data_IF_465008022478
#
_entry.id   IF_465008022478
#
_cell.length_a   1.000
_cell.length_b   1.000
_cell.length_c   1.000
_cell.angle_alpha   90.00
_cell.angle_beta   90.00
_cell.angle_gamma   90.00
#
_symmetry.space_group_name_H-M   'P 1'
#
loop_
_entity.id
_entity.type
_entity.pdbx_description
1 polymer ?
#
# COMPACT_ATOMS: atom_id res chain seq x y z
N UNK A 1 17.61 -4.51 2.45
CA UNK A 1 18.63 -4.22 2.84
C UNK A 1 19.56 -3.29 3.00
N UNK A 2 19.33 -2.53 4.00
CA UNK A 2 20.76 -1.54 4.12
C UNK A 2 22.19 -2.33 4.10
N UNK A 3 22.64 -2.54 2.31
CA UNK A 3 23.53 -3.07 2.27
C UNK A 3 24.67 -1.78 2.89
N UNK A 4 26.14 -2.22 3.70
CA UNK A 4 26.88 -1.12 4.36
C UNK A 4 27.89 0.21 3.12
N UNK A 5 26.68 0.18 1.60
CA UNK A 5 27.53 1.09 0.40
C UNK A 5 26.36 1.99 -0.10
N UNK A 6 26.35 2.76 -0.11
CA UNK A 6 25.27 4.43 -0.71
C UNK A 6 25.89 3.81 -2.18
N UNK A 7 24.61 2.64 -2.85
CA UNK A 7 24.66 2.60 -4.24
C UNK A 7 23.57 2.31 -4.57
N UNK A 8 22.90 3.32 -5.66
CA UNK A 8 21.53 2.73 -6.18
C UNK A 8 22.03 1.37 -7.16
N UNK A 9 21.27 0.80 -6.79
CA UNK A 9 20.74 -0.15 -7.68
C UNK A 9 19.59 -0.05 -8.07
N UNK A 10 19.25 -1.15 -9.21
CA UNK A 10 18.13 -0.68 -10.73
C UNK A 10 16.69 -1.27 -9.34
N UNK A 11 16.71 -1.59 -8.84
CA UNK A 11 15.66 -1.60 -7.57
C UNK A 11 15.19 -0.02 -7.19
N UNK A 12 16.11 0.29 -6.71
CA UNK A 12 15.62 1.50 -6.05
C UNK A 12 14.91 2.55 -6.77
N UNK A 13 14.72 2.26 -8.35
CA UNK A 13 14.19 2.96 -9.12
C UNK A 13 12.93 2.78 -9.25
N UNK A 14 12.85 1.19 -9.56
CA UNK A 14 12.16 0.58 -9.58
C UNK A 14 10.76 0.71 -8.22
N UNK A 15 11.66 0.78 -7.26
CA UNK A 15 10.53 1.29 -6.18
C UNK A 15 10.16 2.71 -5.87
N UNK A 16 11.16 3.99 -6.01
CA UNK A 16 10.30 5.29 -6.94
C UNK A 16 9.69 5.02 -7.18
N UNK A 17 9.65 4.60 -8.71
CA UNK A 17 8.40 4.45 -9.57
C UNK A 17 7.30 4.39 -9.28
N UNK A 18 7.29 2.69 -8.49
CA UNK A 18 5.99 2.04 -7.22
C UNK A 18 5.64 3.36 -6.52
N UNK A 19 6.05 3.80 -5.55
CA UNK A 19 6.04 4.77 -4.49
C UNK A 19 5.04 5.93 -5.31
N UNK A 20 5.50 6.51 -6.40
CA UNK A 20 4.72 7.57 -7.29
C UNK A 20 3.57 7.04 -7.90
N UNK A 21 3.50 6.03 -8.32
CA UNK A 21 2.55 4.94 -8.89
C UNK A 21 1.41 4.90 -7.99
N UNK A 22 1.43 4.46 -6.50
CA UNK A 22 0.74 4.28 -5.44
C UNK A 22 0.29 5.30 -5.04
N UNK A 23 1.04 6.56 -5.10
CA UNK A 23 0.60 7.74 -4.92
C UNK A 23 -0.72 8.44 -5.46
N UNK A 24 -0.24 8.25 -7.26
CA UNK A 24 -1.34 8.93 -7.62
C UNK A 24 -2.27 7.85 -8.04
N UNK A 25 -2.43 6.83 -7.65
CA UNK A 25 -4.06 5.32 -7.22
C UNK A 25 -4.25 6.04 -5.73
N UNK A 26 -3.83 6.23 -4.95
CA UNK A 26 -4.50 6.91 -3.41
C UNK A 26 -5.12 8.45 -3.69
N UNK A 27 -4.68 9.02 -4.62
CA UNK A 27 -5.39 10.48 -4.92
C UNK A 27 -6.59 9.94 -6.19
N UNK A 28 -6.43 9.19 -7.14
CA UNK A 28 -7.83 8.86 -7.83
C UNK A 28 -8.80 8.74 -7.28
N UNK A 29 -8.15 7.23 -5.82
CA UNK A 29 -9.05 6.89 -5.27
C UNK A 29 -9.92 8.08 -4.59
N UNK A 30 -9.07 8.74 -3.86
CA UNK A 30 -9.47 9.90 -2.97
C UNK A 30 -10.95 10.45 -3.94
N UNK A 31 -10.03 11.09 -4.95
CA UNK A 31 -11.18 11.98 -5.93
C UNK A 31 -12.51 11.01 -6.48
N UNK A 32 -12.70 10.19 -6.52
CA UNK A 32 -13.42 9.34 -7.54
C UNK A 32 -14.26 8.26 -6.39
N UNK A 33 -14.16 8.33 -4.95
CA UNK A 33 -14.52 7.74 -3.89
C UNK A 33 -16.03 8.57 -3.27
N UNK A 34 -15.18 9.93 -3.87
CA UNK A 34 -16.61 11.15 -3.25
C UNK A 34 -17.79 10.83 -4.63
N UNK A 35 -17.69 10.16 -5.65
CA UNK A 35 -18.69 10.56 -6.90
C UNK A 35 -18.99 9.41 -7.11
N UNK A 36 -18.58 7.93 -6.60
CA UNK A 36 -18.50 7.06 -6.93
C UNK A 36 -18.78 6.09 -5.81
N UNK A 37 -19.97 4.77 -5.58
CA UNK A 37 -19.48 3.73 -4.77
C UNK A 37 -18.12 3.33 -4.36
N UNK A 38 -17.84 3.12 -3.31
CA UNK A 38 -16.31 3.00 -3.11
C UNK A 38 -15.66 1.11 -3.23
N UNK A 39 -17.44 0.28 -3.22
CA UNK A 39 -17.33 -0.97 -3.72
C UNK A 39 -17.41 -1.17 -5.28
N UNK A 40 -17.45 -0.14 -6.33
CA UNK A 40 -17.85 -0.36 -7.89
C UNK A 40 -16.33 0.19 -8.15
N UNK A 41 -15.50 1.24 -7.37
CA UNK A 41 -14.20 1.42 -7.46
C UNK A 41 -13.40 0.34 -7.55
N UNK A 42 -13.10 -0.27 -6.33
CA UNK A 42 -12.72 -1.11 -5.78
C UNK A 42 -12.61 -2.66 -7.01
N UNK A 43 -13.89 -2.77 -7.54
CA UNK A 43 -14.35 -3.78 -8.38
C UNK A 43 -13.18 -3.31 -9.62
N UNK A 44 -13.55 -2.12 -10.05
CA UNK A 44 -12.67 -1.61 -11.32
C UNK A 44 -11.16 -2.02 -11.39
N UNK A 45 -10.73 -1.17 -10.04
CA UNK A 45 -9.22 -1.60 -9.73
C UNK A 45 -8.81 -2.90 -10.21
N UNK A 46 -9.21 -3.81 -9.04
CA UNK A 46 -9.27 -5.49 -9.26
C UNK A 46 -9.53 -6.15 -10.93
N UNK A 47 -10.35 -5.70 -11.59
CA UNK A 47 -10.57 -6.21 -12.84
C UNK A 47 -9.23 -5.54 -14.10
N UNK A 48 -8.87 -3.97 -13.90
CA UNK A 48 -7.80 -3.74 -14.70
C UNK A 48 -6.40 -4.71 -14.32
N UNK A 49 -6.41 -4.36 -12.85
CA UNK A 49 -5.17 -5.06 -12.69
C UNK A 49 -5.20 -6.79 -12.69
N UNK A 50 -6.15 -7.49 -12.90
CA UNK A 50 -6.27 -8.60 -13.27
C UNK A 50 -5.83 -8.89 -14.79
N UNK A 51 -6.64 -8.22 -15.26
CA UNK A 51 -6.35 -8.09 -16.89
C UNK A 51 -5.07 -7.33 -17.18
N UNK A 52 -3.95 -6.65 -16.82
CA UNK A 52 -2.84 -6.31 -16.86
C UNK A 52 -2.22 -7.64 -16.45
N UNK A 53 -2.18 -7.82 -15.41
CA UNK A 53 -1.31 -9.41 -14.77
C UNK A 53 -1.50 -10.08 -15.43
N UNK A 54 -2.70 -10.60 -15.71
CA UNK A 54 -2.30 -11.68 -16.53
C UNK A 54 -1.84 -11.84 -18.02
N UNK A 55 -1.67 -10.74 -18.49
CA UNK A 55 -1.18 -10.46 -19.68
C UNK A 55 0.33 -10.26 -19.72
N UNK A 56 1.14 -10.15 -18.36
CA UNK A 56 1.85 -10.10 -18.31
C UNK A 56 2.41 -12.01 -17.98
N UNK A 57 1.68 -12.38 -17.27
CA UNK A 57 2.18 -14.02 -16.70
C UNK A 57 1.78 -14.78 -18.23
N UNK A 58 1.09 -14.59 -19.30
CA UNK A 58 1.66 -15.17 -20.49
C UNK A 58 2.58 -14.77 -21.20
N UNK A 59 3.14 -13.92 -20.80
CA UNK A 59 4.19 -13.32 -21.97
C UNK A 59 5.74 -13.41 -21.58
N UNK A 60 5.58 -13.49 -19.98
CA UNK A 60 6.89 -13.52 -19.06
C UNK A 60 6.98 -14.76 -18.00
N UNK A 61 5.56 -15.59 -17.92
CA UNK A 61 5.73 -16.40 -16.84
C UNK A 61 6.03 -18.15 -17.30
N UNK A 62 6.63 -19.05 -17.19
CA UNK A 62 6.40 -20.43 -16.74
C UNK A 62 5.13 -21.07 -16.50
N UNK A 63 3.79 -20.91 -16.54
CA UNK A 63 3.07 -21.42 -15.53
C UNK A 63 2.77 -23.07 -15.44
N UNK A 64 3.06 -23.94 -14.65
CA UNK A 64 3.40 -25.11 -14.39
C UNK A 64 2.03 -25.41 -13.50
N UNK A 65 1.52 -26.52 -13.97
CA UNK A 65 0.17 -27.00 -12.84
C UNK A 65 0.43 -27.57 -11.94
N UNK A 66 1.67 -27.49 -11.38
CA UNK A 66 2.22 -27.84 -10.30
C UNK A 66 2.29 -27.22 -9.48
N UNK A 67 3.18 -26.08 -9.89
CA UNK A 67 3.49 -25.02 -9.08
C UNK A 67 2.41 -24.10 -8.54
N UNK A 68 1.56 -24.10 -9.62
CA UNK A 68 -0.30 -23.52 -9.49
C UNK A 68 -1.04 -24.27 -8.23
N UNK A 69 -0.46 -26.06 -8.17
CA UNK A 69 -1.55 -26.51 -6.77
C UNK A 69 -0.37 -26.35 -5.38
N UNK A 70 0.91 -26.04 -5.39
CA UNK A 70 1.70 -25.84 -4.10
C UNK A 70 1.15 -24.53 -3.60
N UNK A 71 1.07 -23.51 -4.93
CA UNK A 71 0.70 -22.02 -4.09
C UNK A 71 -0.72 -21.36 -4.12
N UNK A 72 -1.30 -23.03 -4.25
CA UNK A 72 -2.69 -22.49 -4.37
C UNK A 72 -3.32 -21.38 -3.43
N UNK A 73 -3.24 -22.12 -2.09
CA UNK A 73 -3.52 -21.52 -0.44
C UNK A 73 -2.70 -20.21 -0.19
N UNK A 74 -1.44 -20.37 -0.45
CA UNK A 74 -0.97 -18.98 -0.17
C UNK A 74 -1.65 -17.89 -1.31
N UNK A 75 -1.98 -18.44 -2.18
CA UNK A 75 -2.65 -16.87 -3.05
C UNK A 75 -3.57 -16.94 -3.24
N UNK A 76 -4.53 -17.53 -2.93
CA UNK A 76 -5.90 -17.06 -2.35
C UNK A 76 -6.00 -16.64 -0.79
N UNK A 77 -4.94 -16.66 0.00
CA UNK A 77 -5.12 -16.00 1.39
C UNK A 77 -4.81 -14.67 0.94
N UNK A 78 -3.55 -13.98 0.07
CA UNK A 78 -3.45 -12.75 -0.16
C UNK A 78 -4.18 -12.41 -1.43
N UNK A 79 -4.79 -13.04 -2.24
CA UNK A 79 -5.57 -12.72 -2.94
C UNK A 79 -7.01 -12.03 -2.58
N UNK A 80 -7.53 -12.57 -1.69
CA UNK A 80 -9.07 -12.66 -0.19
C UNK A 80 -8.88 -11.37 0.64
N UNK A 81 -7.54 -11.75 1.50
CA UNK A 81 -7.30 -11.30 2.68
C UNK A 81 -6.52 -10.26 2.33
N UNK A 82 -5.51 -10.11 1.96
CA UNK A 82 -4.74 -9.03 1.70
C UNK A 82 -5.51 -7.57 1.14
N UNK A 83 -5.66 -8.26 -0.51
CA UNK A 83 -6.08 -7.42 -1.58
C UNK A 83 -7.67 -7.44 -1.54
N UNK A 84 -8.22 -8.11 -1.30
CA UNK A 84 -9.71 -7.50 -1.78
C UNK A 84 -10.15 -7.31 -0.35
N UNK A 85 -10.21 -7.70 0.63
CA UNK A 85 -10.39 -6.73 2.35
C UNK A 85 -9.39 -5.36 2.51
N UNK A 86 -8.29 -5.78 2.22
CA UNK A 86 -7.23 -4.57 2.36
C UNK A 86 -7.85 -3.63 1.77
N UNK A 87 -8.16 -3.61 0.39
CA UNK A 87 -7.60 -2.30 -0.54
C UNK A 87 -9.55 -1.99 -0.13
N UNK A 88 -10.35 -2.84 -0.37
CA UNK A 88 -11.91 -2.67 0.02
C UNK A 88 -11.99 -1.68 1.56
N UNK A 89 -11.00 -1.73 2.17
CA UNK A 89 -11.23 -1.14 3.68
C UNK A 89 -10.05 0.20 3.36
N UNK A 90 -9.55 -0.06 2.54
CA UNK A 90 -8.62 1.11 2.61
C UNK A 90 -9.17 2.15 1.59
N UNK A 91 -10.16 1.77 0.89
CA UNK A 91 -10.83 3.28 -0.28
C UNK A 91 -12.05 3.83 0.94
N UNK A 92 -12.39 2.51 1.66
CA UNK A 92 -13.88 3.20 2.60
C UNK A 92 -13.14 4.13 3.90
N UNK A 93 -11.88 3.34 4.03
CA UNK A 93 -11.11 4.44 4.98
C UNK A 93 -10.79 5.95 4.61
N UNK A 94 -10.36 5.86 3.10
CA UNK A 94 -9.92 7.12 2.49
C UNK A 94 -11.03 8.15 1.87
N UNK A 95 -12.50 7.13 1.93
CA UNK A 95 -13.76 8.47 1.32
C UNK A 95 -13.80 9.48 2.56
N UNK A 96 -13.86 8.39 3.86
CA UNK A 96 -14.51 9.25 4.93
C UNK A 96 -13.34 10.02 5.81
N UNK A 97 -11.72 9.61 5.59
CA UNK A 97 -10.86 10.11 6.30
C UNK A 97 -10.22 11.42 5.34
N UNK A 98 -8.93 11.54 5.64
CA UNK A 98 -7.57 12.51 5.22
C UNK A 98 -7.00 11.52 4.37
N UNK A 99 -7.09 11.34 3.40
CA UNK A 99 -6.10 10.52 2.06
C UNK A 99 -4.08 10.68 2.71
N UNK A 100 -3.90 11.54 3.96
CA UNK A 100 -2.54 12.10 4.03
C UNK A 100 -2.57 11.12 5.79
N UNK A 101 -3.51 10.81 6.23
CA UNK A 101 -3.94 10.11 7.37
C UNK A 101 -3.65 8.39 7.37
N UNK A 102 -4.59 8.08 6.29
CA UNK A 102 -5.37 6.99 5.39
C UNK A 102 -3.75 6.56 4.48
N UNK A 103 -3.19 6.99 4.11
CA UNK A 103 -1.48 6.86 3.40
C UNK A 103 -0.32 6.52 4.65
N UNK A 104 -0.55 7.68 5.68
CA UNK A 104 0.24 7.04 6.87
C UNK A 104 -0.02 5.66 7.65
N UNK A 105 -1.27 6.00 7.71
CA UNK A 105 -1.81 4.37 8.10
C UNK A 105 -1.23 3.13 7.47
N UNK A 106 -1.59 3.00 6.16
CA UNK A 106 -0.79 1.96 5.47
C UNK A 106 0.43 1.88 5.23
N UNK A 107 1.27 2.62 5.37
CA UNK A 107 2.62 3.07 5.61
C UNK A 107 3.02 2.15 7.21
N UNK A 108 1.77 2.12 8.16
CA UNK A 108 2.24 1.29 9.17
C UNK A 108 2.17 0.03 9.12
N UNK A 109 1.54 -0.70 7.93
CA UNK A 109 1.40 -2.14 7.82
C UNK A 109 2.74 -3.00 7.71
N UNK A 110 3.84 -2.35 7.48
CA UNK A 110 5.32 -2.75 7.54
C UNK A 110 5.69 -2.58 8.54
N UNK A 111 5.26 -2.07 9.78
CA UNK A 111 5.81 -2.21 11.44
C UNK A 111 5.02 -4.01 11.80
N UNK A 112 3.39 -3.66 11.29
CA UNK A 112 3.02 -4.95 11.77
C UNK A 112 3.94 -5.86 11.28
N UNK A 113 4.12 -6.19 9.76
CA UNK A 113 4.85 -7.50 9.11
C UNK A 113 6.21 -7.21 9.26
N UNK A 114 6.51 -6.60 10.03
CA UNK A 114 7.89 -6.69 10.37
C UNK A 114 8.09 -7.29 12.06
N UNK A 115 7.10 -7.13 12.64
CA UNK A 115 6.38 -7.64 14.26
C UNK A 115 6.71 -8.82 14.02
N UNK A 116 5.45 -9.44 13.31
CA UNK A 116 5.16 -10.53 12.57
C UNK A 116 5.84 -11.56 12.66
N UNK A 117 6.47 -11.15 11.26
CA UNK A 117 7.54 -11.90 11.00
C UNK A 117 8.92 -11.91 12.22
N UNK A 118 9.77 -11.34 12.53
CA UNK A 118 9.51 -11.43 13.87
C UNK A 118 9.48 -12.75 14.68
N UNK A 119 8.47 -12.42 15.09
CA UNK A 119 7.11 -13.14 16.08
C UNK A 119 7.34 -14.46 15.74
N UNK A 120 6.69 -14.41 14.06
CA UNK A 120 6.25 -16.06 13.45
C UNK A 120 7.47 -16.66 12.95
N UNK A 121 8.20 -15.66 12.15
CA UNK A 121 9.26 -16.47 11.27
C UNK A 121 10.36 -16.83 11.95
N UNK A 122 10.20 -15.90 13.10
CA UNK A 122 12.00 -16.02 14.35
C UNK A 122 12.62 -15.37 13.53
N UNK A 123 12.59 -14.22 12.48
CA UNK A 123 13.54 -13.73 11.87
C UNK A 123 14.09 -12.61 12.43
N UNK A 124 15.10 -12.40 12.84
CA UNK A 124 16.32 -11.53 13.91
C UNK A 124 16.13 -9.79 13.17
N UNK A 125 15.33 -9.06 13.99
CA UNK A 125 15.34 -8.11 13.97
C UNK A 125 16.72 -7.82 14.58
N UNK A 126 17.67 -6.47 14.26
CA UNK A 126 19.02 -5.70 14.25
C UNK A 126 18.12 -4.68 15.60
N UNK A 127 18.81 -4.54 16.24
CA UNK A 127 18.15 -3.34 17.36
C UNK A 127 18.24 -2.28 16.79
N UNK A 128 18.68 -1.92 15.22
CA UNK A 128 18.31 -0.77 14.56
C UNK A 128 17.28 -0.79 13.77
N UNK A 129 16.67 -1.58 13.68
CA UNK A 129 15.11 -2.22 13.12
C UNK A 129 13.79 -1.97 14.39
N UNK A 130 14.41 -2.32 15.31
CA UNK A 130 13.11 -1.94 15.98
C UNK A 130 13.37 -0.40 16.39
N UNK A 131 14.67 -0.16 16.59
CA UNK A 131 14.52 1.60 16.72
C UNK A 131 13.57 2.29 16.06
N UNK A 132 13.84 2.09 14.17
CA UNK A 132 13.02 1.99 13.06
C UNK A 132 11.63 1.99 13.21
N UNK A 133 11.40 0.93 13.95
CA UNK A 133 9.68 0.86 13.75
C UNK A 133 9.29 1.18 15.25
N UNK A 134 9.86 1.61 15.87
CA UNK A 134 9.49 2.65 17.44
C UNK A 134 9.09 4.16 17.14
N UNK A 135 10.22 4.72 16.12
CA UNK A 135 10.01 5.97 15.33
C UNK A 135 8.82 5.94 14.48
N UNK A 136 8.88 4.91 13.75
CA UNK A 136 7.30 4.77 12.76
C UNK A 136 6.16 5.32 13.09
N UNK A 137 6.08 4.12 14.70
CA UNK A 137 4.90 4.46 15.51
C UNK A 137 4.94 5.59 16.14
N UNK A 138 6.04 6.53 16.44
CA UNK A 138 5.99 7.99 17.23
C UNK A 138 5.52 8.97 16.58
N UNK A 139 6.03 8.23 15.10
CA UNK A 139 5.82 10.01 14.01
C UNK A 139 4.28 9.27 13.56
N UNK A 140 3.57 8.62 13.28
CA UNK A 140 2.13 7.87 13.36
C UNK A 140 0.98 8.64 14.52
N UNK A 141 1.86 8.66 15.85
CA UNK A 141 0.94 8.74 16.96
C UNK A 141 1.17 10.13 16.90
N UNK A 142 1.92 11.38 16.59
CA UNK A 142 2.38 12.08 16.60
C UNK A 142 1.50 12.66 15.69
N UNK A 143 1.51 12.54 13.66
CA UNK A 143 0.35 12.76 13.43
C UNK A 143 -0.59 12.55 13.41
N UNK A 144 -1.27 11.89 13.77
CA UNK A 144 -2.45 11.33 14.40
C UNK A 144 -3.11 11.89 15.81
N UNK A 145 -2.09 13.01 16.20
CA UNK A 145 -2.73 13.69 17.46
C UNK A 145 -3.38 15.19 17.27
N UNK A 146 -4.78 15.33 17.94
CA UNK A 146 -5.47 16.25 17.06
C UNK A 146 -4.68 17.87 17.25
N UNK A 147 -3.97 18.15 16.19
CA UNK A 147 -3.63 19.19 15.54
C UNK A 147 -4.47 20.09 14.83
N UNK A 148 -5.11 21.64 15.13
CA UNK A 148 -6.22 22.18 14.75
C UNK A 148 -6.45 21.87 13.34
N UNK A 149 -7.43 21.20 13.01
CA UNK A 149 -8.35 21.26 11.29
C UNK A 149 -7.82 22.24 11.10
N UNK A 150 -6.85 22.68 9.46
CA UNK A 150 -6.74 22.98 8.57
C UNK A 150 -7.40 22.87 7.76
N UNK A 151 -8.57 23.52 7.65
CA UNK A 151 -9.97 23.91 6.57
C UNK A 151 -9.74 23.78 5.05
N UNK A 152 -9.87 22.19 4.68
CA UNK A 152 -9.79 21.92 2.66
C UNK A 152 -9.93 23.21 2.14
N UNK A 153 -8.78 23.79 1.93
CA UNK A 153 -9.26 24.83 0.67
C UNK A 153 -9.64 24.00 -0.28
N UNK A 154 -11.15 25.04 -1.27
CA UNK A 154 -11.46 24.24 -2.03
C UNK A 154 -10.58 24.49 -3.46
N UNK A 155 -10.73 23.57 -4.29
CA UNK A 155 -9.91 23.05 -5.09
C UNK A 155 -10.15 24.32 -6.82
N UNK A 156 -11.30 24.82 -6.57
CA UNK A 156 -11.65 26.42 -7.21
C UNK A 156 -10.64 27.58 -7.45
N UNK A 157 -10.32 27.68 -5.95
CA UNK A 157 -8.69 28.90 -6.07
C UNK A 157 -7.62 28.51 -6.54
N UNK A 158 -6.96 27.40 -7.43
CA UNK A 158 -5.88 27.48 -7.83
C UNK A 158 -5.87 27.26 -9.33
N UNK A 159 -7.35 27.37 -9.91
CA UNK A 159 -7.64 27.75 -11.66
C UNK A 159 -7.00 29.76 -11.74
N UNK A 160 -7.36 30.43 -10.65
CA UNK A 160 -6.93 31.94 -10.67
C UNK A 160 -6.35 32.76 -10.69
N UNK A 161 -4.73 31.50 -10.23
CA UNK A 161 -3.60 32.25 -10.30
C UNK A 161 -2.73 32.12 -11.31
#
# INVERSE_FOLDING_TARGET
CIKEGFTVETSDLYLVLCAALFTGQILFVDHFSEKVDGFTLSCGEFLVTSSLSAIFMFTQETVTAEALRACMMPMLYVAIMSSCVGYTCQILAQRDGDPALVSLLFSTEAIFSAIFGAALMNDRLSSREWIGCGLMVAAVLLAEWPAKKKEKVPAEAAAEM
#
